data_IF_712581324833
#
_entry.id   IF_712581324833
#
_cell.length_a   1.000
_cell.length_b   1.000
_cell.length_c   1.000
_cell.angle_alpha   90.00
_cell.angle_beta   90.00
_cell.angle_gamma   90.00
#
_symmetry.space_group_name_H-M   'P 1'
#
loop_
_entity.id
_entity.type
_entity.pdbx_description
1 polymer ?
#
# COMPACT_ATOMS: atom_id res chain seq x y z
N UNK A 1 30.69 5.46 0.25
CA UNK A 1 29.54 6.25 0.54
C UNK A 1 28.43 5.61 1.40
N UNK A 2 27.88 6.67 2.19
CA UNK A 2 26.75 6.33 2.82
C UNK A 2 25.16 6.93 2.60
N UNK A 3 24.00 6.25 3.10
CA UNK A 3 22.84 6.74 2.41
C UNK A 3 23.04 8.19 2.29
N UNK A 4 23.13 9.36 3.43
CA UNK A 4 23.07 10.58 3.95
C UNK A 4 23.95 11.14 2.66
N UNK A 5 25.16 10.80 1.50
CA UNK A 5 25.31 11.14 0.55
C UNK A 5 24.55 11.06 -0.61
N UNK A 6 23.34 10.49 -0.42
CA UNK A 6 22.34 10.23 -1.92
C UNK A 6 22.02 11.35 -2.39
N UNK A 7 21.38 11.88 -1.48
CA UNK A 7 20.81 13.18 -1.87
C UNK A 7 21.65 13.87 -3.22
N UNK A 8 22.51 14.44 -2.37
CA UNK A 8 23.62 15.28 -3.40
C UNK A 8 23.55 14.03 -5.14
N UNK A 9 23.87 13.03 -4.67
CA UNK A 9 23.99 11.83 -6.47
C UNK A 9 22.73 12.33 -7.16
N UNK A 10 21.65 12.29 -6.29
CA UNK A 10 20.58 12.39 -6.83
C UNK A 10 19.86 13.90 -7.45
N UNK A 11 20.69 15.27 -7.30
CA UNK A 11 20.58 16.28 -7.67
C UNK A 11 21.29 15.86 -8.91
N UNK A 12 22.28 15.81 -8.75
CA UNK A 12 23.40 15.59 -10.09
C UNK A 12 22.87 14.92 -11.20
N UNK A 13 22.31 13.53 -10.75
CA UNK A 13 22.10 12.75 -11.87
C UNK A 13 20.51 12.97 -12.58
N UNK A 14 19.55 14.08 -12.11
CA UNK A 14 18.40 14.46 -12.66
C UNK A 14 19.35 16.12 -13.32
N UNK A 15 20.21 16.43 -13.24
CA UNK A 15 20.20 17.28 -13.73
C UNK A 15 21.57 17.59 -15.34
N UNK A 16 22.22 16.55 -14.76
CA UNK A 16 23.09 15.28 -15.59
C UNK A 16 22.09 14.62 -17.00
N UNK A 17 20.61 14.69 -16.65
CA UNK A 17 19.40 13.96 -17.44
C UNK A 17 18.85 15.16 -17.89
N UNK A 18 18.91 16.46 -17.80
CA UNK A 18 18.12 17.22 -18.31
C UNK A 18 16.69 17.51 -17.79
N UNK A 19 16.13 16.45 -16.74
CA UNK A 19 15.06 16.31 -16.23
C UNK A 19 14.84 17.29 -15.02
N UNK A 20 13.56 18.06 -14.84
CA UNK A 20 13.09 18.54 -13.45
C UNK A 20 13.06 17.45 -12.53
N UNK A 21 13.40 17.64 -11.43
CA UNK A 21 12.87 17.28 -10.23
C UNK A 21 11.39 17.33 -10.05
N UNK A 22 10.64 16.26 -9.74
CA UNK A 22 9.33 16.78 -9.43
C UNK A 22 9.22 18.23 -8.48
N UNK A 23 8.31 18.19 -9.21
CA UNK A 23 7.40 20.12 -8.86
C UNK A 23 8.21 21.33 -9.91
N UNK A 24 9.10 20.71 -10.51
CA UNK A 24 9.93 22.03 -11.65
C UNK A 24 10.23 23.13 -10.71
N UNK A 25 10.69 22.59 -9.30
CA UNK A 25 11.59 23.66 -8.41
C UNK A 25 12.89 24.15 -8.99
N UNK A 26 13.19 25.46 -9.53
CA UNK A 26 14.21 25.85 -9.75
C UNK A 26 15.10 26.75 -8.55
N UNK A 27 14.77 25.94 -7.42
CA UNK A 27 15.54 26.24 -6.11
C UNK A 27 16.34 25.15 -5.97
N UNK A 28 17.20 25.18 -4.79
CA UNK A 28 17.61 24.01 -3.51
C UNK A 28 16.49 23.40 -3.06
N UNK A 29 16.11 22.26 -3.33
CA UNK A 29 15.76 21.12 -2.72
C UNK A 29 16.06 20.41 -1.51
N UNK A 30 14.85 19.95 -0.91
CA UNK A 30 15.35 19.46 0.04
C UNK A 30 14.58 18.01 0.35
N UNK A 31 15.78 16.98 0.18
CA UNK A 31 15.37 16.13 0.14
C UNK A 31 15.27 14.95 1.95
N UNK A 32 13.79 14.57 1.86
CA UNK A 32 13.73 13.02 3.53
C UNK A 32 13.25 12.16 3.48
N UNK A 33 14.37 11.41 3.96
CA UNK A 33 13.92 9.72 3.65
C UNK A 33 12.73 9.60 4.57
N UNK A 34 11.74 9.52 3.48
CA UNK A 34 10.32 8.68 4.12
C UNK A 34 10.20 7.42 4.44
N UNK A 35 11.24 6.53 3.75
CA UNK A 35 10.78 5.20 3.61
C UNK A 35 12.54 4.47 3.43
N UNK A 36 12.86 3.40 3.95
CA UNK A 36 13.59 2.84 4.26
C UNK A 36 13.79 1.51 4.02
N UNK A 37 13.76 0.19 2.68
CA UNK A 37 14.04 -1.16 2.68
C UNK A 37 15.30 -1.98 2.30
N UNK A 38 15.61 -2.55 2.93
CA UNK A 38 16.98 -3.36 2.87
C UNK A 38 16.11 -4.73 2.77
N UNK A 39 16.19 -5.51 1.63
CA UNK A 39 15.75 -7.18 1.87
C UNK A 39 16.96 -7.73 1.49
N UNK A 40 17.76 -8.79 1.97
CA UNK A 40 18.55 -9.74 1.45
C UNK A 40 17.88 -10.34 0.43
N UNK A 41 19.11 -10.80 -0.64
CA UNK A 41 18.18 -11.23 -2.10
C UNK A 41 17.99 -10.12 -2.92
N UNK A 42 17.78 -8.87 -2.59
CA UNK A 42 17.19 -8.34 -3.37
C UNK A 42 17.98 -6.64 -2.95
N UNK A 43 17.21 -5.63 -3.80
CA UNK A 43 18.00 -4.54 -3.45
C UNK A 43 17.65 -3.34 -2.25
N UNK A 44 18.29 -2.34 -1.90
CA UNK A 44 18.31 -1.53 -1.02
C UNK A 44 17.14 -0.10 -1.72
N UNK A 45 16.42 -0.28 -1.01
CA UNK A 45 15.00 1.08 -2.01
C UNK A 45 15.32 2.04 -0.69
N UNK A 46 15.46 3.51 -0.96
CA UNK A 46 15.29 4.60 -0.24
C UNK A 46 13.95 5.64 -0.74
N UNK A 47 13.34 5.64 -0.38
CA UNK A 47 12.14 6.94 -0.56
C UNK A 47 12.36 8.02 0.04
N UNK A 48 12.59 9.02 -0.72
CA UNK A 48 12.76 10.45 -0.49
C UNK A 48 11.40 11.21 -0.60
N UNK A 49 11.09 12.19 -0.11
CA UNK A 49 10.32 13.01 -0.05
C UNK A 49 11.18 14.53 -0.35
N UNK A 50 10.38 15.07 -2.06
CA UNK A 50 10.73 16.47 -2.27
C UNK A 50 10.35 17.51 -1.68
N UNK A 51 10.64 18.07 -0.88
CA UNK A 51 10.42 19.32 -0.59
C UNK A 51 10.87 20.93 -0.79
N UNK A 52 10.10 21.66 -1.02
CA UNK A 52 10.39 23.17 -1.16
C UNK A 52 11.01 23.57 0.05
N UNK A 53 12.39 24.55 0.13
CA UNK A 53 12.84 24.75 1.15
C UNK A 53 11.97 25.67 1.98
N UNK A 54 10.78 26.41 1.26
CA UNK A 54 10.01 27.30 1.93
C UNK A 54 8.74 26.70 2.73
N UNK A 55 8.71 25.97 2.76
CA UNK A 55 7.03 25.27 2.69
C UNK A 55 7.16 25.42 4.32
N UNK A 56 6.14 25.79 5.08
CA UNK A 56 6.34 26.07 6.19
C UNK A 56 6.18 24.27 7.07
N UNK A 57 6.63 23.95 8.11
CA UNK A 57 6.86 22.85 9.43
C UNK A 57 5.36 21.81 8.86
N UNK A 58 4.33 23.54 8.81
CA UNK A 58 2.97 22.43 9.45
C UNK A 58 2.16 21.82 8.74
N UNK A 59 2.87 21.11 7.84
CA UNK A 59 1.29 20.08 6.61
C UNK A 59 2.88 19.19 6.24
N UNK A 60 3.79 18.34 6.61
CA UNK A 60 4.37 17.36 5.80
C UNK A 60 3.38 16.60 5.23
N UNK A 61 2.45 16.58 4.35
CA UNK A 61 1.59 15.62 4.26
C UNK A 61 2.55 14.57 3.18
N UNK A 62 2.19 13.57 3.75
CA UNK A 62 2.73 11.97 3.07
C UNK A 62 1.96 12.03 1.64
N UNK A 63 1.98 12.75 0.66
CA UNK A 63 1.66 12.41 -0.83
C UNK A 63 3.12 11.88 -1.35
N UNK A 64 2.50 10.99 -1.79
CA UNK A 64 3.58 10.26 -3.00
C UNK A 64 3.94 10.73 -4.20
N UNK A 65 3.19 11.67 -4.10
CA UNK A 65 3.33 12.85 -5.36
C UNK A 65 4.48 13.78 -5.56
N UNK A 66 5.23 13.48 -4.61
CA UNK A 66 6.49 14.66 -4.12
C UNK A 66 7.55 13.81 -4.14
N UNK A 67 7.68 12.10 -4.30
CA UNK A 67 8.52 11.11 -3.95
C UNK A 67 9.22 10.60 -5.45
N UNK A 68 10.86 10.59 -4.47
CA UNK A 68 11.77 9.64 -5.42
C UNK A 68 12.45 8.54 -5.24
N UNK A 69 12.24 7.33 -5.66
CA UNK A 69 12.92 6.15 -5.05
C UNK A 69 14.37 6.15 -5.85
N UNK A 70 15.20 5.66 -4.88
CA UNK A 70 16.45 5.30 -4.77
C UNK A 70 16.79 3.56 -4.84
N UNK A 71 17.18 3.43 -5.73
CA UNK A 71 17.28 1.82 -6.08
C UNK A 71 18.61 1.20 -6.31
N UNK A 72 19.74 0.82 -5.04
CA UNK A 72 20.12 0.53 -5.07
C UNK A 72 20.34 -1.41 -5.00
N UNK A 73 21.37 -1.92 -6.17
CA UNK A 73 21.68 -3.52 -6.19
C UNK A 73 22.52 -3.92 -5.60
N UNK A 74 22.07 -5.15 -4.50
CA UNK A 74 22.83 -5.62 -3.65
C UNK A 74 24.06 -5.93 -3.76
N UNK A 75 24.93 -5.69 -4.70
CA UNK A 75 26.64 -6.09 -4.79
C UNK A 75 27.07 -4.79 -4.90
N UNK A 76 26.20 -3.49 -4.75
CA UNK A 76 27.54 -2.48 -4.54
C UNK A 76 27.11 -1.77 -2.92
N UNK A 77 26.44 -3.01 -2.48
CA UNK A 77 26.16 -2.67 -0.55
C UNK A 77 27.43 -3.44 0.16
N UNK A 78 27.86 -2.91 1.08
CA UNK A 78 28.98 -3.47 2.00
C UNK A 78 28.41 -3.14 3.17
N UNK A 79 27.73 -4.18 4.01
CA UNK A 79 27.00 -3.77 5.21
C UNK A 79 26.20 -2.83 5.35
N UNK A 80 26.31 -1.47 6.25
CA UNK A 80 25.68 -0.55 6.06
C UNK A 80 26.13 0.64 4.75
N UNK A 81 26.99 0.17 4.23
CA UNK A 81 28.02 1.51 3.26
C UNK A 81 27.96 0.63 1.90
N UNK A 82 27.51 1.81 1.20
CA UNK A 82 27.52 1.84 -0.37
C UNK A 82 28.82 1.68 -1.25
N UNK A 83 29.19 1.01 -1.65
CA UNK A 83 30.80 0.25 -2.31
C UNK A 83 31.11 1.69 -3.60
N UNK A 84 30.28 2.24 -4.19
CA UNK A 84 30.83 3.71 -5.03
C UNK A 84 30.82 4.93 -4.01
N UNK A 85 31.69 5.91 -5.32
CA UNK A 85 31.91 6.91 -4.18
C UNK A 85 30.75 8.04 -4.57
N UNK A 86 30.80 9.19 -4.74
CA UNK A 86 30.16 10.62 -5.03
C UNK A 86 30.73 10.15 -6.68
N UNK A 87 32.21 10.55 -6.80
CA UNK A 87 32.77 11.42 -8.17
C UNK A 87 32.34 9.55 -8.63
N UNK A 88 32.43 8.28 -8.72
CA UNK A 88 32.00 7.54 -9.58
C UNK A 88 30.47 7.35 -9.83
N UNK A 89 29.44 7.67 -9.18
CA UNK A 89 28.40 8.30 -9.08
C UNK A 89 27.83 9.61 -10.56
N UNK A 90 29.01 10.77 -10.67
CA UNK A 90 28.52 11.59 -11.11
C UNK A 90 29.02 11.16 -12.23
N UNK A 91 30.49 10.23 -12.66
CA UNK A 91 31.19 9.81 -14.17
C UNK A 91 30.08 8.84 -14.77
N UNK A 92 29.49 8.18 -13.77
CA UNK A 92 28.64 7.20 -14.32
C UNK A 92 27.86 7.73 -15.55
N UNK A 93 27.69 6.36 -16.49
CA UNK A 93 26.88 6.18 -17.38
C UNK A 93 25.48 6.67 -17.25
N UNK A 94 24.95 7.07 -17.86
CA UNK A 94 23.07 7.52 -17.56
C UNK A 94 22.25 6.89 -18.63
N UNK A 95 21.60 5.80 -18.72
CA UNK A 95 21.17 5.09 -19.16
C UNK A 95 19.02 6.00 -18.78
N UNK A 96 18.45 6.83 -19.60
CA UNK A 96 17.01 6.91 -19.64
C UNK A 96 16.03 5.69 -20.27
N UNK A 97 15.58 4.71 -19.11
CA UNK A 97 14.36 3.69 -19.72
C UNK A 97 13.39 4.47 -19.75
N UNK A 98 12.77 3.87 -20.74
CA UNK A 98 10.88 4.10 -20.70
C UNK A 98 10.33 3.38 -19.59
N UNK A 99 9.50 3.96 -18.67
CA UNK A 99 8.60 5.29 -18.67
C UNK A 99 9.14 6.69 -18.01
N UNK A 100 10.37 6.50 -18.20
CA UNK A 100 11.30 7.61 -17.26
C UNK A 100 12.35 7.59 -15.79
N UNK A 101 13.00 6.33 -15.73
CA UNK A 101 14.08 5.99 -15.32
C UNK A 101 14.95 5.97 -15.49
N UNK A 102 16.06 6.43 -14.14
CA UNK A 102 17.48 6.72 -14.45
C UNK A 102 18.10 5.97 -14.40
N UNK A 103 18.71 5.21 -15.04
CA UNK A 103 19.65 3.76 -14.30
C UNK A 103 21.07 4.64 -14.88
N UNK A 104 21.95 4.22 -13.66
CA UNK A 104 23.63 3.55 -13.81
C UNK A 104 24.09 2.65 -13.43
N UNK A 105 23.89 1.37 -14.60
CA UNK A 105 24.13 0.06 -14.65
C UNK A 105 25.84 0.00 -13.91
N UNK A 106 26.43 0.49 -14.52
CA UNK A 106 28.29 0.17 -13.78
C UNK A 106 27.77 0.46 -12.39
N UNK A 107 27.36 1.22 -11.42
CA UNK A 107 27.35 1.13 -9.86
C UNK A 107 26.27 0.42 -9.44
N UNK A 108 25.37 -0.26 -10.08
CA UNK A 108 23.86 -0.81 -9.49
C UNK A 108 22.91 0.49 -8.70
N UNK A 109 22.71 1.47 -10.21
CA UNK A 109 21.86 2.44 -9.08
C UNK A 109 20.71 2.65 -10.29
N UNK A 110 19.76 2.52 -9.74
CA UNK A 110 18.33 2.83 -10.33
C UNK A 110 17.71 4.24 -9.89
N UNK A 111 16.99 4.99 -10.29
CA UNK A 111 16.20 6.32 -9.71
C UNK A 111 14.96 6.67 -10.75
N UNK A 112 13.84 6.59 -9.74
CA UNK A 112 12.37 6.65 -10.34
C UNK A 112 11.94 8.01 -9.82
N UNK A 113 11.30 9.04 -10.08
CA UNK A 113 9.91 9.96 -9.66
C UNK A 113 8.80 9.55 -9.49
N UNK A 114 8.21 9.36 -8.81
CA UNK A 114 6.50 8.89 -8.53
C UNK A 114 5.90 9.72 -9.91
N UNK A 115 5.20 9.19 -10.32
CA UNK A 115 4.69 7.96 -10.67
C UNK A 115 5.09 6.66 -11.40
N UNK A 116 6.42 7.27 -11.97
CA UNK A 116 7.11 6.36 -12.51
C UNK A 116 7.81 5.44 -11.99
N UNK A 117 6.98 4.23 -12.34
CA UNK A 117 7.83 3.04 -11.48
C UNK A 117 8.27 2.03 -12.81
N UNK A 118 9.22 1.40 -12.70
CA UNK A 118 9.88 -0.04 -13.58
C UNK A 118 9.03 -1.53 -13.42
N UNK A 119 9.03 -1.40 -12.14
CA UNK A 119 8.26 -2.57 -11.65
C UNK A 119 6.51 -2.38 -11.18
N UNK A 120 6.11 -1.10 -11.61
CA UNK A 120 4.53 -0.61 -11.70
C UNK A 120 4.70 -0.30 -13.38
N UNK A 121 4.44 -0.25 -14.57
CA UNK A 121 4.85 0.29 -15.50
C UNK A 121 3.44 0.80 -15.74
N UNK A 122 2.20 -0.21 -15.61
CA UNK A 122 0.94 0.60 -15.42
C UNK A 122 0.49 2.32 -14.59
N UNK A 123 1.56 2.48 -13.52
CA UNK A 123 1.01 3.21 -12.54
C UNK A 123 0.90 4.54 -13.04
N UNK A 124 1.54 4.77 -14.17
CA UNK A 124 1.74 6.54 -14.51
C UNK A 124 -0.08 5.94 -15.10
N UNK A 125 -0.29 5.53 -16.43
CA UNK A 125 -1.41 5.15 -16.93
C UNK A 125 -2.94 5.02 -15.93
N UNK A 126 -2.27 5.06 -14.88
CA UNK A 126 -3.35 4.88 -13.23
C UNK A 126 -3.56 6.36 -13.06
N UNK A 127 -3.04 7.50 -13.63
CA UNK A 127 -3.22 8.75 -12.53
C UNK A 127 -4.05 9.26 -14.43
N UNK A 128 -3.64 8.86 -14.97
CA UNK A 128 -3.92 9.67 -16.62
C UNK A 128 -5.67 9.51 -16.55
N UNK A 129 -6.61 10.70 -15.85
CA UNK A 129 -8.16 10.68 -15.71
C UNK A 129 -8.84 11.80 -16.61
N UNK A 130 -7.92 11.63 -17.78
CA UNK A 130 -8.57 12.18 -18.97
C UNK A 130 -9.46 11.27 -19.83
N UNK A 131 -10.83 12.39 -20.38
CA UNK A 131 -12.07 11.22 -20.94
C UNK A 131 -11.40 10.70 -21.93
N UNK A 132 -10.38 10.36 -22.79
CA UNK A 132 -10.10 9.64 -23.53
C UNK A 132 -9.17 8.56 -22.67
N UNK A 133 -8.39 8.54 -21.99
CA UNK A 133 -7.92 7.13 -21.00
C UNK A 133 -8.84 6.02 -20.66
N UNK A 134 -8.22 4.77 -20.97
CA UNK A 134 -9.02 3.87 -20.26
C UNK A 134 -9.39 3.83 -19.29
N UNK A 135 -8.75 4.55 -18.62
CA UNK A 135 -9.05 4.62 -17.16
C UNK A 135 -10.10 5.00 -16.90
N UNK A 136 -10.73 6.46 -17.25
CA UNK A 136 -12.06 7.16 -17.51
C UNK A 136 -13.50 6.21 -17.64
N UNK A 137 -13.14 5.56 -18.88
CA UNK A 137 -14.30 4.13 -18.98
C UNK A 137 -14.23 2.95 -17.76
N UNK A 138 -13.67 3.21 -17.19
CA UNK A 138 -13.13 1.98 -16.46
C UNK A 138 -14.05 2.63 -14.92
N UNK A 139 -13.71 3.68 -14.38
CA UNK A 139 -14.03 4.51 -13.49
C UNK A 139 -15.51 4.86 -13.29
N UNK A 140 -15.98 4.72 -14.97
CA UNK A 140 -17.55 5.53 -14.95
C UNK A 140 -18.21 4.00 -14.99
N UNK A 141 -17.68 2.88 -15.24
CA UNK A 141 -18.13 1.51 -15.37
C UNK A 141 -18.90 1.10 -14.09
N UNK A 142 -17.40 1.26 -13.04
CA UNK A 142 -17.54 0.81 -11.57
C UNK A 142 -18.78 2.17 -11.14
N UNK A 143 -18.31 3.01 -10.85
CA UNK A 143 -19.45 4.48 -10.93
C UNK A 143 -21.03 3.90 -10.44
N UNK A 144 -21.10 3.18 -12.02
CA UNK A 144 -22.64 2.80 -12.50
C UNK A 144 -23.38 1.33 -11.54
N UNK A 145 -22.14 0.58 -11.54
CA UNK A 145 -22.51 -0.83 -10.72
C UNK A 145 -22.29 -0.05 -9.26
N UNK A 146 -21.74 0.67 -8.84
CA UNK A 146 -21.52 1.21 -7.53
C UNK A 146 -23.57 1.41 -7.22
N UNK A 147 -23.54 2.86 -8.06
CA UNK A 147 -24.97 3.31 -7.45
C UNK A 147 -26.01 2.14 -8.16
N UNK A 148 -26.09 1.00 -9.24
CA UNK A 148 -26.48 0.47 -9.65
C UNK A 148 -27.65 0.84 -10.70
N UNK A 149 -27.12 2.27 -11.42
CA UNK A 149 -27.56 3.08 -12.13
C UNK A 149 -27.40 3.28 -13.53
N UNK A 150 -27.14 3.15 -14.56
CA UNK A 150 -26.02 3.46 -15.59
C UNK A 150 -26.45 4.74 -16.61
N UNK A 151 -27.47 5.30 -15.81
CA UNK A 151 -27.93 6.74 -16.16
C UNK A 151 -26.93 8.49 -15.95
N UNK A 152 -26.20 7.90 -14.53
CA UNK A 152 -24.95 8.06 -14.19
C UNK A 152 -23.35 8.37 -15.34
N UNK A 153 -23.23 9.31 -15.81
CA UNK A 153 -22.11 9.63 -16.23
C UNK A 153 -20.98 10.46 -15.51
N UNK A 154 -19.85 10.38 -16.21
CA UNK A 154 -18.39 10.49 -15.65
C UNK A 154 -18.01 12.50 -16.22
N UNK A 155 -18.08 13.06 -15.03
CA UNK A 155 -17.75 14.45 -15.90
C UNK A 155 -16.16 14.52 -15.48
N UNK A 156 -15.74 14.52 -14.50
CA UNK A 156 -14.64 14.73 -13.95
C UNK A 156 -14.02 13.36 -12.97
N UNK A 157 -12.60 13.43 -13.22
CA UNK A 157 -12.09 12.50 -12.10
C UNK A 157 -10.28 13.18 -12.21
N UNK A 158 -10.31 12.92 -10.74
CA UNK A 158 -9.47 12.86 -9.96
C UNK A 158 -8.66 12.08 -9.27
N UNK A 159 -7.28 11.69 -9.33
CA UNK A 159 -6.85 10.64 -8.80
C UNK A 159 -5.71 10.89 -7.89
N UNK A 160 -5.77 10.67 -7.31
CA UNK A 160 -5.02 11.15 -5.54
C UNK A 160 -4.01 9.50 -4.91
N UNK A 161 -2.51 9.40 -4.96
CA UNK A 161 -2.02 8.16 -4.26
C UNK A 161 -2.17 8.27 -2.97
N UNK A 162 -2.52 7.33 -2.65
CA UNK A 162 -2.96 7.04 -0.79
C UNK A 162 -1.89 6.28 -0.26
N UNK A 163 -1.57 5.37 -1.16
CA UNK A 163 -0.22 4.73 -0.68
C UNK A 163 0.74 3.84 -1.74
N UNK A 164 1.95 4.21 -1.80
CA UNK A 164 2.87 3.37 -2.67
C UNK A 164 3.71 3.05 -2.11
N UNK A 165 4.10 1.94 -2.54
CA UNK A 165 5.23 0.55 -2.01
C UNK A 165 6.25 0.60 -3.29
N UNK A 166 7.26 1.32 -3.72
CA UNK A 166 8.04 0.90 -4.45
C UNK A 166 8.15 -0.32 -5.37
N UNK A 167 8.08 -1.14 -6.69
CA UNK A 167 8.05 -2.49 -7.28
C UNK A 167 7.23 -3.15 -6.42
N UNK A 168 5.82 -2.90 -6.04
CA UNK A 168 5.09 -3.23 -5.36
C UNK A 168 3.52 -3.51 -5.60
N UNK A 169 3.39 -1.95 -4.87
CA UNK A 169 1.95 -1.89 -5.41
C UNK A 169 1.81 -0.74 -5.15
N UNK A 170 0.39 0.07 -5.66
CA UNK A 170 -0.18 1.63 -5.32
C UNK A 170 -1.48 1.52 -4.53
N UNK A 171 -1.45 2.24 -4.28
CA UNK A 171 -3.27 2.41 -3.53
C UNK A 171 -3.65 4.06 -3.89
N UNK A 172 -4.67 4.34 -4.74
CA UNK A 172 -5.24 5.19 -5.47
C UNK A 172 -6.63 5.32 -5.15
N UNK A 173 -6.44 7.21 -4.79
CA UNK A 173 -8.54 7.58 -4.34
C UNK A 173 -8.91 7.90 -5.77
N UNK A 174 -9.88 7.62 -6.45
CA UNK A 174 -10.35 8.54 -7.17
C UNK A 174 -12.13 9.42 -6.86
N UNK A 175 -11.49 10.28 -7.25
CA UNK A 175 -12.70 11.25 -6.58
C UNK A 175 -13.10 11.89 -7.88
N UNK A 176 -14.70 11.57 -8.01
CA UNK A 176 -15.37 11.47 -9.17
C UNK A 176 -16.81 12.64 -9.35
N UNK A 177 -17.05 13.36 -10.16
CA UNK A 177 -18.38 13.83 -10.73
C UNK A 177 -18.93 13.47 -11.51
N UNK A 178 -20.29 12.92 -10.97
CA UNK A 178 -21.29 12.28 -11.93
C UNK A 178 -22.21 13.40 -12.10
N UNK A 179 -22.91 13.22 -13.02
CA UNK A 179 -24.25 13.65 -13.69
C UNK A 179 -24.72 13.28 -14.25
N UNK A 180 -26.36 12.42 -13.64
CA UNK A 180 -27.12 11.99 -13.96
C UNK A 180 -28.37 12.25 -15.44
N UNK A 181 -27.96 12.10 -16.54
CA UNK A 181 -28.40 12.31 -17.33
C UNK A 181 -30.26 12.66 -18.05
N UNK A 182 -30.83 12.37 -16.99
CA UNK A 182 -32.70 12.64 -17.01
C UNK A 182 -32.96 13.49 -16.19
N UNK A 183 -32.14 14.40 -14.92
CA UNK A 183 -32.42 15.60 -14.22
C UNK A 183 -31.62 16.61 -14.47
N UNK A 184 -31.90 17.70 -15.28
CA UNK A 184 -31.27 18.72 -15.14
C UNK A 184 -31.00 19.91 -14.87
N UNK A 185 -31.06 19.77 -13.09
CA UNK A 185 -31.19 20.97 -11.89
C UNK A 185 -29.98 19.88 -10.92
N UNK A 186 -29.15 21.07 -10.60
CA UNK A 186 -28.21 20.89 -9.48
C UNK A 186 -28.33 19.23 -8.54
N UNK A 187 -29.57 18.93 -8.38
CA UNK A 187 -29.10 17.99 -8.08
C UNK A 187 -29.14 16.56 -8.60
N UNK A 188 -28.66 16.77 -10.03
CA UNK A 188 -28.53 15.74 -10.74
C UNK A 188 -27.18 15.69 -10.40
N UNK A 189 -26.05 16.37 -10.09
CA UNK A 189 -24.72 15.78 -9.35
C UNK A 189 -24.25 15.31 -8.62
N UNK A 190 -23.61 14.31 -8.29
CA UNK A 190 -22.89 13.22 -7.33
C UNK A 190 -21.90 13.23 -7.37
N UNK A 191 -21.14 13.44 -6.27
CA UNK A 191 -19.84 13.04 -5.83
C UNK A 191 -19.53 11.59 -5.80
N UNK A 192 -18.58 10.64 -5.92
CA UNK A 192 -18.06 9.71 -5.51
C UNK A 192 -16.88 9.17 -4.86
N UNK A 193 -16.09 8.74 -4.24
CA UNK A 193 -14.85 8.52 -4.16
C UNK A 193 -14.99 6.58 -4.01
N UNK A 194 -13.71 6.40 -5.47
CA UNK A 194 -13.45 5.02 -5.15
C UNK A 194 -12.23 4.66 -4.66
N UNK A 195 -11.71 3.72 -4.11
CA UNK A 195 -10.48 3.16 -4.35
C UNK A 195 -9.76 1.74 -5.48
N UNK A 196 -8.31 2.51 -5.91
CA UNK A 196 -7.60 1.64 -6.96
C UNK A 196 -6.73 1.34 -6.17
N UNK A 197 -6.38 -0.39 -6.65
CA UNK A 197 -5.00 -0.70 -5.99
C UNK A 197 -4.32 -1.23 -7.75
N UNK A 198 -3.56 -0.54 -7.82
CA UNK A 198 -2.60 -1.37 -8.61
C UNK A 198 -1.29 -2.14 -8.42
N UNK A 199 -1.37 -4.09 -8.93
CA UNK A 199 -0.23 -4.26 -8.73
C UNK A 199 1.08 -4.65 -9.99
N UNK A 200 1.53 -5.01 -9.48
CA UNK A 200 2.82 -5.34 -10.35
C UNK A 200 2.70 -6.51 -11.39
N UNK A 201 1.90 -7.86 -11.04
CA UNK A 201 1.38 -8.33 -11.63
C UNK A 201 -0.55 -8.59 -12.10
N UNK A 202 -0.54 -8.30 -13.00
CA UNK A 202 -2.26 -8.59 -13.45
C UNK A 202 -2.49 -9.48 -13.12
N UNK A 203 -2.35 -10.81 -12.82
CA UNK A 203 -2.53 -12.47 -12.78
C UNK A 203 -3.10 -12.42 -11.10
N UNK A 204 -1.73 -11.64 -10.21
CA UNK A 204 -1.71 -11.34 -9.39
C UNK A 204 -3.23 -10.61 -8.66
N UNK A 205 -3.36 -9.58 -9.49
CA UNK A 205 -5.11 -8.49 -9.20
C UNK A 205 -5.60 -9.05 -9.70
N UNK A 206 -5.69 -9.69 -10.67
CA UNK A 206 -7.32 -11.10 -10.97
C UNK A 206 -7.53 -11.70 -9.82
N UNK A 207 -6.34 -12.70 -9.46
CA UNK A 207 -6.61 -13.56 -8.10
C UNK A 207 -7.21 -13.29 -6.95
N UNK A 208 -7.08 -11.74 -6.73
CA UNK A 208 -7.07 -11.16 -5.26
C UNK A 208 -8.82 -10.45 -5.53
N UNK A 209 -9.51 -9.69 -6.60
CA UNK A 209 -10.24 -9.35 -6.81
C UNK A 209 -11.48 -10.47 -6.74
N UNK A 210 -10.93 -11.62 -7.61
CA UNK A 210 -12.03 -12.86 -7.39
C UNK A 210 -12.19 -13.47 -6.67
N UNK A 211 -11.15 -13.61 -5.68
CA UNK A 211 -11.18 -14.01 -3.98
C UNK A 211 -12.26 -13.07 -3.43
N UNK A 212 -12.09 -11.83 -3.22
CA UNK A 212 -12.64 -10.89 -2.80
C UNK A 212 -14.06 -10.68 -2.85
N UNK A 213 -14.79 -10.86 -3.88
CA UNK A 213 -15.52 -10.71 -4.73
C UNK A 213 -16.49 -11.95 -4.36
N UNK A 214 -16.05 -13.07 -4.35
CA UNK A 214 -16.24 -14.68 -3.74
C UNK A 214 -16.45 -14.07 -2.19
N UNK A 215 -15.69 -13.51 -1.56
CA UNK A 215 -15.95 -13.63 -0.04
C UNK A 215 -17.07 -12.54 -0.17
N UNK A 216 -17.25 -11.49 -0.82
CA UNK A 216 -18.23 -10.73 -0.68
C UNK A 216 -19.86 -11.27 -0.62
N UNK A 217 -19.98 -11.62 -2.12
CA UNK A 217 -20.92 -12.39 -2.14
C UNK A 217 -21.04 -13.29 -1.66
N UNK A 218 -20.93 -14.26 -0.77
CA UNK A 218 -20.90 -15.18 0.64
C UNK A 218 -21.62 -14.72 1.57
N UNK A 219 -20.86 -13.26 2.27
CA UNK A 219 -21.68 -12.32 2.97
C UNK A 219 -22.89 -11.95 2.70
N UNK A 220 -22.83 -11.24 1.10
CA UNK A 220 -24.40 -11.04 1.04
C UNK A 220 -25.28 -12.20 1.26
N UNK A 221 -25.54 -13.08 0.54
CA UNK A 221 -25.97 -14.52 0.62
C UNK A 221 -26.54 -14.50 2.16
N UNK A 222 -25.72 -14.79 2.69
CA UNK A 222 -25.49 -15.04 4.56
C UNK A 222 -26.43 -13.70 5.49
N UNK A 223 -26.71 -12.61 4.49
CA UNK A 223 -27.39 -11.87 4.67
C UNK A 223 -26.82 -11.15 6.09
N UNK A 224 -25.61 -11.14 5.98
CA UNK A 224 -24.59 -10.18 6.39
C UNK A 224 -24.16 -8.81 5.99
N UNK A 225 -24.03 -7.60 7.09
CA UNK A 225 -23.55 -6.91 6.32
C UNK A 225 -21.83 -7.42 6.23
N UNK A 226 -21.34 -6.94 5.14
CA UNK A 226 -19.79 -7.20 4.55
C UNK A 226 -19.34 -6.56 5.15
N UNK A 227 -18.08 -7.51 5.76
CA UNK A 227 -17.07 -6.72 6.39
C UNK A 227 -15.61 -6.23 4.99
N UNK A 228 -15.89 -6.83 3.94
CA UNK A 228 -15.50 -6.63 2.79
C UNK A 228 -15.63 -5.38 1.57
N UNK A 229 -15.19 -4.90 1.22
CA UNK A 229 -15.83 -3.51 0.38
C UNK A 229 -15.55 -4.37 -1.23
N UNK A 230 -17.27 -4.01 -1.39
CA UNK A 230 -17.61 -4.43 -2.87
C UNK A 230 -16.35 -3.91 -3.99
N UNK A 231 -16.28 -5.24 -4.69
CA UNK A 231 -15.37 -5.33 -5.69
C UNK A 231 -16.03 -4.65 -7.15
N UNK A 232 -15.65 -3.18 -7.40
CA UNK A 232 -16.59 -2.50 -8.55
C UNK A 232 -16.28 -3.12 -10.05
N UNK A 233 -14.54 -3.66 -10.02
CA UNK A 233 -14.10 -3.68 -10.96
C UNK A 233 -12.44 -3.76 -11.73
N UNK A 234 -12.20 -4.27 -12.70
CA UNK A 234 -10.74 -4.09 -12.85
C UNK A 234 -10.48 -3.90 -14.22
N UNK A 235 -8.96 -3.59 -14.49
CA UNK A 235 -8.55 -3.16 -15.52
C UNK A 235 -7.32 -3.91 -15.78
N UNK A 236 -7.60 -5.14 -16.74
CA UNK A 236 -6.71 -6.06 -16.60
C UNK A 236 -5.43 -5.70 -17.59
N UNK A 237 -5.62 -4.84 -18.33
CA UNK A 237 -4.41 -4.20 -18.83
C UNK A 237 -3.31 -3.04 -18.33
N UNK A 238 -4.12 -2.80 -16.82
CA UNK A 238 -3.54 -2.08 -15.91
C UNK A 238 -2.67 -2.59 -14.76
N UNK A 239 -3.04 -4.21 -14.52
CA UNK A 239 -3.09 -4.79 -13.40
C UNK A 239 -3.88 -4.00 -11.89
N UNK A 240 -4.97 -3.33 -12.27
CA UNK A 240 -5.81 -2.19 -11.61
C UNK A 240 -6.89 -3.05 -11.46
N UNK A 241 -7.28 -3.24 -9.65
CA UNK A 241 -8.63 -3.14 -9.24
C UNK A 241 -9.09 -2.09 -8.27
N UNK A 242 -10.54 -1.72 -8.71
CA UNK A 242 -11.27 -0.88 -7.88
C UNK A 242 -12.13 -1.49 -6.96
N UNK A 243 -12.56 -1.00 -5.84
CA UNK A 243 -13.43 -1.57 -4.70
C UNK A 243 -14.12 0.00 -4.40
N UNK A 244 -15.48 -0.01 -3.56
CA UNK A 244 -15.89 0.84 -3.09
C UNK A 244 -15.00 1.65 -2.14
N UNK A 245 -15.12 2.96 -1.53
CA UNK A 245 -14.76 3.45 -0.44
C UNK A 245 -15.73 3.64 0.64
N UNK A 246 -15.40 3.24 1.70
CA UNK A 246 -15.89 3.46 3.16
C UNK A 246 -16.49 5.09 3.12
N UNK A 247 -18.09 4.99 2.59
CA UNK A 247 -18.01 6.66 3.08
C UNK A 247 -18.89 7.31 4.12
N UNK A 248 -18.81 7.96 4.97
CA UNK A 248 -19.96 8.58 5.98
C UNK A 248 -21.14 9.21 4.92
N UNK A 249 -22.23 8.57 5.61
CA UNK A 249 -23.46 9.18 4.54
C UNK A 249 -23.37 10.45 5.43
N UNK A 250 -24.26 11.67 4.38
CA UNK A 250 -24.88 12.83 4.72
C UNK A 250 -26.16 12.23 5.74
N UNK A 251 -26.75 11.15 5.86
CA UNK A 251 -27.45 10.64 6.90
C UNK A 251 -27.10 9.91 7.61
N UNK A 252 -26.51 9.66 7.70
CA UNK A 252 -25.17 8.68 8.78
C UNK A 252 -24.85 9.81 10.05
N UNK A 253 -24.99 11.05 9.90
CA UNK A 253 -24.14 12.20 10.80
C UNK A 253 -25.92 12.45 12.02
N UNK A 254 -26.70 11.57 11.78
CA UNK A 254 -27.63 11.97 12.67
C UNK A 254 -28.04 10.69 13.24
N UNK A 255 -27.53 9.47 13.21
CA UNK A 255 -27.73 8.59 13.70
C UNK A 255 -26.27 7.98 14.13
N UNK A 256 -25.30 7.98 14.35
CA UNK A 256 -24.29 7.95 14.37
C UNK A 256 -23.66 8.57 15.90
N UNK A 257 -24.06 8.31 16.95
CA UNK A 257 -23.86 8.81 18.20
C UNK A 257 -22.41 8.83 17.84
N UNK A 258 -21.46 9.75 18.63
CA UNK A 258 -19.83 9.83 19.09
C UNK A 258 -18.75 9.44 17.65
N UNK A 259 -17.92 8.65 18.56
CA UNK A 259 -16.96 8.30 17.74
C UNK A 259 -17.22 6.96 16.59
N UNK A 260 -18.47 6.86 16.84
CA UNK A 260 -18.82 5.81 15.49
C UNK A 260 -19.14 6.38 14.27
N UNK A 261 -19.54 7.93 14.26
CA UNK A 261 -19.99 8.89 12.95
C UNK A 261 -19.22 9.15 12.39
N UNK A 262 -17.77 8.79 13.11
CA UNK A 262 -16.03 9.80 12.25
C UNK A 262 -15.46 7.97 11.62
N UNK A 263 -15.06 8.16 10.67
CA UNK A 263 -14.69 7.07 10.11
C UNK A 263 -12.49 7.10 10.48
N UNK A 264 -12.68 5.54 11.06
CA UNK A 264 -11.52 5.69 11.87
C UNK A 264 -10.84 4.71 11.28
N UNK A 265 -9.64 4.89 11.24
CA UNK A 265 -8.23 4.02 10.82
C UNK A 265 -8.53 2.82 12.17
N UNK A 266 -7.90 1.43 11.88
CA UNK A 266 -7.71 0.60 12.84
C UNK A 266 -6.64 0.63 13.95
N UNK A 267 -5.36 1.59 13.20
CA UNK A 267 -4.59 1.88 13.73
C UNK A 267 -4.99 3.21 15.26
N UNK A 268 -6.05 3.73 14.81
CA UNK A 268 -6.34 4.94 15.73
C UNK A 268 -7.60 3.87 17.16
N UNK A 269 -8.30 3.28 16.12
CA UNK A 269 -9.53 2.77 17.15
C UNK A 269 -9.16 1.50 17.98
N UNK A 270 -7.82 1.10 17.80
CA UNK A 270 -7.65 -0.25 18.21
C UNK A 270 -6.32 0.51 19.19
N UNK A 271 -6.39 1.75 19.70
CA UNK A 271 -5.04 2.31 20.62
C UNK A 271 -5.81 1.89 21.55
N UNK A 272 -4.86 1.75 22.75
CA UNK A 272 -5.07 1.65 24.01
C UNK A 272 -5.34 2.98 24.62
N UNK A 273 -6.15 3.69 25.04
CA UNK A 273 -6.21 5.34 25.88
C UNK A 273 -5.62 5.16 26.99
N UNK A 274 -4.96 5.66 27.47
CA UNK A 274 -4.20 5.98 28.43
C UNK A 274 -5.06 6.96 29.39
N UNK A 275 -5.73 6.44 30.54
CA UNK A 275 -5.43 7.48 31.79
C UNK A 275 -4.67 7.86 32.51
N UNK A 276 -4.46 9.32 32.88
CA UNK A 276 -3.33 9.74 33.89
C UNK A 276 -3.36 10.79 34.81
N UNK A 277 -3.16 9.97 35.77
CA UNK A 277 -3.38 11.16 36.88
C UNK A 277 -2.08 12.12 37.29
N UNK A 278 -2.29 12.85 38.37
CA UNK A 278 -1.38 14.51 38.60
C UNK A 278 0.02 13.87 38.82
N UNK A 279 0.45 14.47 37.92
CA UNK A 279 1.97 14.45 37.88
C UNK A 279 2.11 12.74 36.39
N UNK A 280 1.62 12.87 35.87
CA UNK A 280 1.66 12.50 34.34
C UNK A 280 1.86 10.53 34.36
N UNK A 281 1.91 10.09 35.86
CA UNK A 281 1.77 8.00 36.18
C UNK A 281 0.58 7.98 35.12
N UNK A 282 0.92 6.59 34.68
CA UNK A 282 -0.29 6.07 33.75
C UNK A 282 -1.01 5.37 34.86
N UNK A 283 -2.61 5.73 35.54
CA UNK A 283 -3.50 5.29 36.29
C UNK A 283 -4.38 3.92 35.85
N UNK A 284 -4.94 4.30 34.16
CA UNK A 284 -5.08 3.36 33.70
C UNK A 284 -5.21 3.14 32.27
N UNK A 285 -5.05 1.69 31.72
CA UNK A 285 -5.17 1.62 30.47
C UNK A 285 -6.25 1.16 29.71
N UNK A 286 -7.26 1.63 29.35
CA UNK A 286 -8.46 1.47 28.84
C UNK A 286 -8.34 1.01 27.47
N UNK A 287 -8.58 -0.87 27.08
CA UNK A 287 -8.77 -1.57 25.78
C UNK A 287 -9.70 -1.12 25.14
N UNK A 288 -9.87 -1.11 23.94
CA UNK A 288 -11.25 -0.76 23.05
C UNK A 288 -11.68 -2.03 22.74
N UNK A 289 -12.93 -2.56 23.63
CA UNK A 289 -12.83 -3.73 23.82
C UNK A 289 -13.86 -4.04 22.47
N UNK A 290 -14.84 -3.15 22.05
CA UNK A 290 -15.76 -3.04 21.39
C UNK A 290 -15.46 -3.34 19.86
N UNK A 291 -13.99 -2.60 19.41
CA UNK A 291 -13.59 -2.36 18.20
C UNK A 291 -12.93 -3.91 18.20
N UNK A 292 -12.17 -4.60 19.19
CA UNK A 292 -11.41 -5.63 19.11
C UNK A 292 -12.37 -7.13 19.16
N UNK A 293 -13.25 -6.83 19.60
CA UNK A 293 -15.01 -7.69 19.46
C UNK A 293 -15.35 -7.91 17.77
N UNK A 294 -15.50 -6.70 16.97
CA UNK A 294 -15.97 -6.17 15.59
C UNK A 294 -14.59 -6.82 14.95
N UNK A 295 -13.55 -6.57 15.17
CA UNK A 295 -12.11 -7.58 14.25
C UNK A 295 -12.28 -9.04 14.66
N UNK A 296 -12.73 -9.23 15.98
CA UNK A 296 -12.85 -11.05 16.18
C UNK A 296 -13.64 -11.66 15.40
N UNK A 297 -14.55 -10.82 15.32
CA UNK A 297 -16.03 -11.27 14.59
C UNK A 297 -15.22 -11.43 12.62
N UNK A 298 -15.07 -10.62 12.65
CA UNK A 298 -14.44 -10.41 11.29
C UNK A 298 -13.65 -11.49 10.33
N UNK A 299 -12.65 -11.14 11.11
CA UNK A 299 -11.77 -12.43 11.34
C UNK A 299 -12.31 -14.21 11.28
N UNK A 300 -13.52 -14.09 12.63
CA UNK A 300 -13.67 -15.67 11.89
C UNK A 300 -14.60 -15.84 11.22
N UNK A 301 -15.41 -14.65 10.65
CA UNK A 301 -15.91 -15.02 9.45
C UNK A 301 -15.52 -15.37 8.36
N UNK A 302 -14.46 -14.84 8.19
CA UNK A 302 -12.82 -14.90 7.46
C UNK A 302 -12.51 -16.36 7.35
N UNK A 303 -12.40 -17.28 9.12
CA UNK A 303 -11.19 -18.37 8.82
C UNK A 303 -12.67 -19.53 8.53
N UNK A 304 -14.19 -19.27 9.08
CA UNK A 304 -14.90 -20.17 8.68
C UNK A 304 -15.69 -20.33 7.25
N UNK A 305 -15.32 -19.30 6.22
CA UNK A 305 -15.35 -18.83 4.87
C UNK A 305 -15.43 -20.58 4.43
N UNK A 306 -16.45 -20.12 3.19
CA UNK A 306 -16.47 -21.56 2.48
C UNK A 306 -15.19 -21.16 1.10
N UNK A 307 -15.16 -20.15 1.12
CA UNK A 307 -14.52 -19.94 -0.14
C UNK A 307 -12.89 -20.27 -0.07
N UNK A 308 -12.40 -21.45 -1.33
CA UNK A 308 -11.14 -21.89 -1.00
C UNK A 308 -10.23 -21.41 -2.09
N UNK A 309 -9.53 -20.31 -1.71
CA UNK A 309 -7.83 -20.44 -2.90
C UNK A 309 -7.62 -21.19 -3.30
N UNK A 310 -6.82 -20.86 -4.68
CA UNK A 310 -5.91 -22.12 -5.15
C UNK A 310 -5.01 -22.57 -4.06
N UNK A 311 -4.98 -23.60 -4.24
CA UNK A 311 -4.21 -24.57 -3.72
C UNK A 311 -2.54 -24.83 -3.79
N UNK A 312 -1.89 -23.81 -4.85
CA UNK A 312 -0.86 -22.86 -4.97
C UNK A 312 -0.36 -22.81 -3.52
N UNK A 313 -1.82 -21.95 -3.08
CA UNK A 313 -1.40 -21.26 -1.91
C UNK A 313 -0.98 -21.39 -0.56
N UNK A 314 -1.16 -22.67 -0.31
CA UNK A 314 -1.22 -23.30 0.61
C UNK A 314 -0.04 -23.98 1.66
N UNK A 315 -0.09 -22.69 3.13
CA UNK A 315 1.04 -22.57 3.90
C UNK A 315 0.97 -23.30 5.61
N UNK A 316 1.67 -24.61 5.06
CA UNK A 316 1.84 -25.83 5.60
C UNK A 316 2.40 -25.68 7.17
N UNK A 317 2.55 -26.04 7.79
CA UNK A 317 3.40 -26.31 9.27
C UNK A 317 5.10 -26.33 8.01
N UNK A 318 5.03 -27.38 7.81
CA UNK A 318 6.46 -27.40 6.84
C UNK A 318 7.07 -26.93 5.81
N UNK A 319 6.07 -25.70 5.23
CA UNK A 319 6.13 -24.62 4.40
C UNK A 319 6.83 -23.53 5.39
N UNK A 320 6.16 -23.33 6.82
CA UNK A 320 6.84 -22.17 7.68
C UNK A 320 8.00 -22.76 8.25
N UNK A 321 8.32 -23.93 8.85
CA UNK A 321 9.42 -24.85 8.98
C UNK A 321 10.75 -24.37 8.08
N UNK A 322 10.33 -24.52 6.57
CA UNK A 322 11.64 -24.01 5.99
C UNK A 322 11.80 -22.72 5.90
N UNK A 323 10.76 -21.58 5.87
CA UNK A 323 11.05 -20.37 5.70
C UNK A 323 12.10 -19.81 7.06
N UNK A 324 11.51 -20.50 8.62
CA UNK A 324 12.64 -20.63 9.75
C UNK A 324 13.64 -20.80 9.30
N UNK A 325 14.02 -21.90 8.79
CA UNK A 325 15.55 -22.77 8.69
C UNK A 325 16.51 -21.31 7.95
N UNK A 326 15.85 -20.88 6.56
CA UNK A 326 16.11 -20.08 5.92
C UNK A 326 16.71 -18.70 6.29
N UNK A 327 15.32 -17.93 6.88
CA UNK A 327 16.02 -17.04 7.80
C UNK A 327 16.65 -17.06 8.49
N UNK A 328 17.03 -18.13 9.67
CA UNK A 328 17.95 -18.52 10.59
C UNK A 328 19.44 -18.40 10.30
N UNK A 329 19.61 -18.94 8.93
CA UNK A 329 20.90 -18.86 7.99
C UNK A 329 21.21 -17.71 7.93
N UNK A 330 20.51 -16.78 6.91
CA UNK A 330 20.44 -15.28 6.67
C UNK A 330 20.91 -14.43 7.84
N UNK A 331 20.38 -14.75 9.23
CA UNK A 331 20.39 -13.97 10.30
C UNK A 331 22.22 -14.83 10.97
N UNK A 332 22.18 -16.04 11.00
CA UNK A 332 23.09 -16.50 11.27
C UNK A 332 24.80 -15.73 10.38
N UNK A 333 24.57 -15.43 8.89
CA UNK A 333 25.66 -15.40 8.27
C UNK A 333 26.17 -13.40 8.28
N UNK A 334 25.02 -12.99 8.61
CA UNK A 334 25.32 -11.15 9.17
C UNK A 334 25.59 -10.88 10.47
N UNK A 335 24.98 -11.99 11.64
CA UNK A 335 25.50 -11.84 12.90
C UNK A 335 25.83 -13.28 13.29
N UNK A 336 27.21 -13.47 13.34
CA UNK A 336 28.01 -14.31 14.09
C UNK A 336 28.00 -14.73 15.02
N UNK A 337 27.75 -13.56 16.05
CA UNK A 337 27.97 -13.61 17.59
C UNK A 337 26.75 -14.18 18.12
N UNK A 338 25.78 -14.41 17.06
CA UNK A 338 24.37 -15.03 17.77
C UNK A 338 24.00 -16.21 17.00
N UNK A 339 25.04 -16.65 16.06
CA UNK A 339 24.41 -17.92 14.57
C UNK A 339 24.27 -18.81 15.39
N UNK A 340 24.84 -19.35 16.28
CA UNK A 340 24.63 -20.74 17.27
C UNK A 340 23.09 -20.55 17.90
N UNK A 341 22.39 -19.32 18.70
CA UNK A 341 21.22 -19.63 19.36
C UNK A 341 20.33 -19.06 18.50
N UNK A 342 20.41 -17.99 17.41
CA UNK A 342 19.22 -18.30 16.91
C UNK A 342 19.11 -19.60 15.37
N UNK A 343 20.33 -20.69 15.18
CA UNK A 343 20.15 -21.72 14.64
C UNK A 343 19.39 -22.88 15.19
N UNK A 344 19.57 -22.95 16.64
CA UNK A 344 18.99 -23.72 17.74
C UNK A 344 17.62 -23.59 17.63
N UNK A 345 17.20 -21.69 17.93
CA UNK A 345 15.90 -21.40 18.36
C UNK A 345 15.31 -21.92 17.10
N UNK A 346 15.71 -21.71 16.02
CA UNK A 346 15.09 -22.04 14.41
C UNK A 346 14.62 -22.88 14.54
N UNK A 347 15.60 -24.46 15.05
CA UNK A 347 15.51 -26.07 15.07
C UNK A 347 14.40 -26.48 15.55
N UNK A 348 14.10 -25.59 16.66
CA UNK A 348 13.03 -25.71 18.14
C UNK A 348 11.92 -25.34 17.23
N UNK A 349 11.68 -24.33 16.56
CA UNK A 349 10.84 -23.16 15.93
C UNK A 349 10.07 -24.51 14.89
N UNK A 350 11.10 -24.54 14.27
CA UNK A 350 10.77 -25.76 12.93
C UNK A 350 10.27 -27.10 13.31
N UNK A 351 10.89 -27.88 14.37
CA UNK A 351 10.48 -29.04 14.25
C UNK A 351 8.94 -28.73 15.10
N UNK A 352 8.72 -27.92 15.67
CA UNK A 352 7.73 -27.81 16.09
C UNK A 352 6.27 -27.26 14.86
N UNK A 353 6.61 -26.54 14.45
CA UNK A 353 6.08 -26.18 13.06
C UNK A 353 5.63 -27.76 11.94
N UNK A 354 6.53 -28.40 12.36
CA UNK A 354 6.43 -29.59 11.12
C UNK A 354 5.76 -30.94 11.57
N UNK A 355 5.31 -30.60 13.23
CA UNK A 355 4.29 -31.74 13.51
C UNK A 355 2.92 -30.79 13.56
N UNK A 356 2.84 -29.83 13.27
CA UNK A 356 1.56 -29.11 12.96
C UNK A 356 1.01 -29.72 11.41
N UNK A 357 -0.19 -30.69 12.06
CA UNK A 357 -1.38 -30.84 10.98
C UNK A 357 -2.49 -31.00 11.21
N UNK A 358 -3.31 -29.80 11.27
CA UNK A 358 -4.31 -29.65 11.29
C UNK A 358 -5.77 -30.49 10.15
N UNK A 359 -6.51 -30.94 11.20
CA UNK A 359 -7.33 -31.50 10.06
C UNK A 359 -8.10 -30.61 8.63
N UNK A 360 -7.83 -29.32 9.17
CA UNK A 360 -8.46 -28.75 8.00
C UNK A 360 -7.19 -27.34 8.26
N UNK A 361 -6.98 -26.81 6.93
CA UNK A 361 -6.83 -25.27 6.56
C UNK A 361 -7.48 -24.84 6.28
N UNK A 362 -8.25 -23.75 7.13
CA UNK A 362 -8.67 -22.35 6.95
C UNK A 362 -7.86 -21.26 5.58
N UNK A 363 -9.01 -20.06 5.24
CA UNK A 363 -8.17 -18.78 5.31
C UNK A 363 -7.89 -18.32 5.92
N UNK A 364 -6.71 -16.64 5.49
CA UNK A 364 -6.46 -16.19 6.56
C UNK A 364 -5.56 -15.08 5.84
N UNK A 365 -6.33 -13.82 6.49
CA UNK A 365 -5.14 -12.64 5.52
C UNK A 365 -3.97 -13.17 5.36
N UNK A 366 -3.47 -13.80 6.41
CA UNK A 366 -1.53 -14.10 6.26
C UNK A 366 -0.46 -12.95 6.44
N UNK A 367 -1.47 -11.62 7.12
CA UNK A 367 -0.34 -10.64 6.94
C UNK A 367 -1.16 -9.38 8.04
N UNK A 368 -2.41 -9.36 8.29
CA UNK A 368 -3.07 -8.63 8.93
C UNK A 368 -2.59 -7.61 10.12
N UNK A 369 -3.28 -6.58 9.64
CA UNK A 369 -2.69 -5.19 11.30
C UNK A 369 -3.77 -4.34 10.95
N UNK A 370 -3.73 -3.32 12.38
CA UNK A 370 -4.20 -2.35 12.67
C UNK A 370 -5.18 -1.57 11.22
N UNK A 371 -3.38 -1.02 10.63
CA UNK A 371 -3.21 -0.13 9.49
C UNK A 371 -4.23 -0.74 8.05
N UNK A 372 -4.91 -1.95 8.12
CA UNK A 372 -5.42 -2.43 7.22
C UNK A 372 -7.17 -1.97 7.35
N UNK A 373 -7.49 -1.79 8.67
CA UNK A 373 -8.90 -2.22 9.08
C UNK A 373 -9.54 -0.61 9.07
N UNK A 374 -10.72 -0.25 8.47
CA UNK A 374 -11.72 0.31 8.44
C UNK A 374 -12.78 0.97 9.67
N UNK A 375 -13.17 1.39 10.55
CA UNK A 375 -13.94 1.28 11.50
C UNK A 375 -15.11 2.88 10.75
N UNK A 376 -16.11 2.39 10.99
CA UNK A 376 -17.25 3.51 10.90
C UNK A 376 -18.97 2.59 11.02
N UNK A 377 -19.71 3.64 11.46
CA UNK A 377 -21.15 3.23 12.27
C UNK A 377 -21.43 1.39 12.64
N UNK A 378 -20.54 1.69 13.46
CA UNK A 378 -20.24 0.25 14.17
C UNK A 378 -19.82 -0.81 14.09
N UNK A 379 -19.85 -0.90 12.66
CA UNK A 379 -19.04 -1.74 11.99
C UNK A 379 -17.29 -1.89 11.39
N UNK A 380 -16.74 -2.91 11.07
CA UNK A 380 -15.41 -3.30 10.62
C UNK A 380 -15.12 -3.30 9.38
N UNK A 381 -14.53 -2.67 8.39
CA UNK A 381 -13.66 -2.64 7.14
C UNK A 381 -12.67 -3.34 7.12
#
# INVERSE_FOLDING_TARGET
MSIIDLPAVLTHLFEKAQRPLPLGIEGSCKFSVRYLRRKPGRNLVVVYSVDEMRSSHKTRSNYPNHSISVILDEHVLSGASICFTLAQAQEALLELQPPGVLQAPEIGLSVQAFPVDRDLPALATCFDTTSQSPLFEALQSAAQVYLCDPAWQLIEATAQPVRYKPASRCVISYHLQLEHSQHKAEASRRTLTLFGKVYADPEQAGNVQLLQQQLYEEQERAGEVPWLLRSLGRIDALGLTLSEAVQPSKDDDHHADGQWGILRTGTHALQPQLERGHGGAIMNVIIPKEELRLVAQALAHLHNSRVHPNKDGLRTGANEAKRVKERASLLADRNPAQAEEVQRLAQELASGLETLQPEAYCLAHGGFKPSQLLFHSQHVF
#
